data_IF_977445190558
#
_entry.id   IF_977445190558
#
_cell.length_a   1.000
_cell.length_b   1.000
_cell.length_c   1.000
_cell.angle_alpha   90.00
_cell.angle_beta   90.00
_cell.angle_gamma   90.00
#
_symmetry.space_group_name_H-M   'P 1'
#
loop_
_entity.id
_entity.type
_entity.pdbx_description
1 polymer ?
#
# COMPACT_ATOMS: atom_id res chain seq x y z
N UNK A 1 -13.46 -30.77 15.58
CA UNK A 1 -12.77 -29.59 16.20
C UNK A 1 -12.73 -28.62 15.42
N UNK A 2 -12.69 -28.56 13.82
CA UNK A 2 -12.76 -27.32 12.42
C UNK A 2 -13.42 -26.52 12.64
N UNK A 3 -14.90 -27.31 12.70
CA UNK A 3 -16.05 -26.97 12.31
C UNK A 3 -16.37 -25.41 13.67
N UNK A 4 -16.13 -25.67 14.73
CA UNK A 4 -16.22 -24.94 16.07
C UNK A 4 -15.54 -23.32 15.61
N UNK A 5 -13.97 -23.78 15.30
CA UNK A 5 -12.95 -22.76 15.21
C UNK A 5 -13.27 -21.45 13.90
N UNK A 6 -13.96 -22.64 12.67
CA UNK A 6 -14.66 -21.83 11.62
C UNK A 6 -15.92 -20.89 12.18
N UNK A 7 -16.88 -21.50 13.03
CA UNK A 7 -17.81 -20.26 13.14
C UNK A 7 -17.44 -19.20 14.09
N UNK A 8 -16.58 -19.35 15.11
CA UNK A 8 -16.37 -18.31 15.84
C UNK A 8 -15.14 -17.47 15.14
N UNK A 9 -14.33 -17.65 14.20
CA UNK A 9 -14.10 -16.57 13.12
C UNK A 9 -14.69 -15.92 12.11
N UNK A 10 -15.90 -16.50 11.99
CA UNK A 10 -16.64 -15.57 11.15
C UNK A 10 -17.52 -14.67 12.33
N UNK A 11 -18.17 -15.11 12.91
CA UNK A 11 -18.44 -14.03 13.82
C UNK A 11 -18.19 -13.35 14.64
N UNK A 12 -16.28 -13.86 14.47
CA UNK A 12 -15.37 -12.41 15.21
C UNK A 12 -15.24 -11.55 13.72
N UNK A 13 -15.27 -11.85 12.39
CA UNK A 13 -14.99 -10.81 11.85
C UNK A 13 -15.84 -10.01 11.44
N UNK A 14 -17.31 -10.62 11.48
CA UNK A 14 -18.83 -9.97 11.44
C UNK A 14 -19.02 -9.00 12.64
N UNK A 15 -18.63 -9.39 13.62
CA UNK A 15 -18.52 -8.49 14.96
C UNK A 15 -17.32 -7.18 15.32
N UNK A 16 -16.22 -7.43 14.29
CA UNK A 16 -15.41 -6.64 14.50
C UNK A 16 -15.67 -5.35 13.29
N UNK A 17 -16.11 -5.51 12.08
CA UNK A 17 -16.79 -5.27 11.05
C UNK A 17 -17.95 -4.09 11.71
N UNK A 18 -18.89 -4.40 11.88
CA UNK A 18 -20.10 -4.42 13.08
C UNK A 18 -19.78 -3.10 13.92
N UNK A 19 -18.63 -3.57 14.68
CA UNK A 19 -18.00 -2.64 15.47
C UNK A 19 -17.54 -1.25 14.97
N UNK A 20 -16.57 -1.48 14.22
CA UNK A 20 -16.05 -0.46 13.44
C UNK A 20 -17.00 0.57 12.64
N UNK A 21 -17.67 -0.35 11.82
CA UNK A 21 -19.04 0.51 11.30
C UNK A 21 -19.82 1.77 12.18
N UNK A 22 -19.77 0.97 13.93
CA UNK A 22 -20.12 1.57 14.96
C UNK A 22 -19.33 2.73 15.03
N UNK A 23 -17.81 2.82 15.20
CA UNK A 23 -16.95 4.31 15.32
C UNK A 23 -17.30 5.32 14.06
N UNK A 24 -17.58 4.53 12.96
CA UNK A 24 -17.78 5.52 12.33
C UNK A 24 -19.20 6.49 12.12
N UNK A 25 -19.82 5.83 12.73
CA UNK A 25 -21.17 6.84 13.51
C UNK A 25 -20.80 8.25 13.78
N UNK A 26 -19.63 8.23 14.65
CA UNK A 26 -19.13 9.23 15.24
C UNK A 26 -18.23 10.42 14.52
N UNK A 27 -18.41 9.97 13.60
CA UNK A 27 -17.74 10.75 12.51
C UNK A 27 -18.70 11.70 12.07
N UNK A 28 -18.45 13.20 12.10
CA UNK A 28 -19.50 13.71 12.14
C UNK A 28 -18.45 15.21 11.22
N UNK A 29 -18.77 15.60 9.87
CA UNK A 29 -18.59 17.18 9.95
C UNK A 29 -19.44 18.12 10.33
N UNK A 30 -18.83 19.53 10.86
CA UNK A 30 -19.77 20.26 11.33
C UNK A 30 -20.29 21.12 10.43
N UNK A 31 -21.28 21.46 10.23
CA UNK A 31 -22.11 21.57 9.08
C UNK A 31 -22.15 23.46 9.33
N UNK A 32 -22.42 23.91 8.54
CA UNK A 32 -22.59 25.67 8.30
C UNK A 32 -23.68 25.69 7.44
N UNK A 33 -24.26 27.17 7.60
CA UNK A 33 -25.46 27.50 6.77
C UNK A 33 -24.69 28.07 5.40
N UNK A 34 -23.77 28.46 5.45
CA UNK A 34 -22.82 29.04 4.02
C UNK A 34 -22.10 27.60 3.09
N UNK A 35 -21.83 26.50 3.79
CA UNK A 35 -21.54 25.19 3.38
C UNK A 35 -22.15 23.95 3.06
N UNK A 36 -22.87 23.41 1.95
CA UNK A 36 -23.26 22.65 2.01
C UNK A 36 -22.64 21.39 1.94
N UNK A 37 -21.40 21.05 1.68
CA UNK A 37 -20.85 19.96 1.78
C UNK A 37 -20.61 19.39 2.85
N UNK A 38 -20.34 19.54 4.31
CA UNK A 38 -20.43 18.98 5.38
C UNK A 38 -21.40 17.87 5.46
N UNK A 39 -22.96 18.80 5.45
CA UNK A 39 -23.97 17.85 5.37
C UNK A 39 -24.09 16.74 4.36
N UNK A 40 -23.62 17.49 2.74
CA UNK A 40 -23.59 15.97 2.36
C UNK A 40 -22.56 15.13 2.36
N UNK A 41 -21.11 15.06 3.08
CA UNK A 41 -20.16 14.11 3.57
C UNK A 41 -20.72 13.69 4.96
N UNK A 42 -21.86 14.09 5.22
CA UNK A 42 -22.25 13.17 6.47
C UNK A 42 -23.31 12.20 6.06
N UNK A 43 -24.39 13.02 5.31
CA UNK A 43 -25.07 11.80 4.20
C UNK A 43 -24.86 10.57 3.79
N UNK A 44 -23.51 11.15 3.33
CA UNK A 44 -22.47 10.11 2.66
C UNK A 44 -22.12 9.20 3.41
N UNK A 45 -21.77 9.46 4.41
CA UNK A 45 -20.89 8.70 5.83
C UNK A 45 -22.27 7.73 6.15
N UNK A 46 -23.54 8.31 6.56
CA UNK A 46 -24.60 7.56 6.82
C UNK A 46 -25.26 6.84 6.22
N UNK A 47 -25.01 6.61 4.89
CA UNK A 47 -25.74 5.84 4.00
C UNK A 47 -24.65 4.72 3.67
N UNK A 48 -23.07 4.52 3.88
CA UNK A 48 -21.96 3.78 3.83
C UNK A 48 -22.47 2.56 4.99
N UNK A 49 -22.85 3.45 5.89
CA UNK A 49 -22.94 2.54 7.27
C UNK A 49 -24.54 2.12 7.05
N UNK A 50 -25.26 2.85 6.36
CA UNK A 50 -26.69 1.58 6.68
C UNK A 50 -26.75 0.67 5.88
N UNK A 51 -25.74 0.98 4.60
CA UNK A 51 -25.77 -0.09 3.64
C UNK A 51 -25.03 -1.13 4.00
N UNK A 52 -23.90 -0.94 4.79
CA UNK A 52 -23.22 -1.88 4.65
C UNK A 52 -23.30 -2.69 6.80
N UNK A 53 -24.11 -2.22 7.55
CA UNK A 53 -24.75 -2.73 8.23
C UNK A 53 -25.92 -3.53 8.32
N UNK A 54 -26.72 -3.07 7.29
CA UNK A 54 -27.78 -4.63 6.34
C UNK A 54 -27.12 -5.51 5.75
N UNK A 55 -26.19 -5.16 5.03
CA UNK A 55 -25.30 -6.78 4.40
C UNK A 55 -24.66 -7.51 5.37
N UNK A 56 -23.99 -6.70 6.12
CA UNK A 56 -23.32 -7.81 7.24
C UNK A 56 -24.15 -8.56 8.46
N UNK A 57 -25.08 -8.31 8.91
CA UNK A 57 -26.55 -8.74 9.20
C UNK A 57 -26.45 -9.88 8.42
N UNK A 58 -26.75 -10.11 7.15
CA UNK A 58 -26.82 -11.39 6.50
C UNK A 58 -25.50 -11.88 5.83
N UNK A 59 -24.30 -11.43 6.32
CA UNK A 59 -23.04 -12.12 5.79
C UNK A 59 -22.84 -13.78 6.38
N UNK A 60 -22.66 -14.39 5.99
CA UNK A 60 -22.96 -15.92 6.11
C UNK A 60 -20.95 -16.57 5.81
N UNK A 61 -20.35 -15.72 4.67
CA UNK A 61 -19.70 -16.32 4.24
C UNK A 61 -17.88 -15.35 4.52
N UNK A 62 -17.11 -16.21 4.94
CA UNK A 62 -15.63 -15.13 4.91
C UNK A 62 -15.28 -14.02 4.14
N UNK A 63 -15.43 -14.67 2.65
CA UNK A 63 -14.84 -13.95 1.31
C UNK A 63 -16.26 -12.94 0.82
N UNK A 64 -17.25 -13.23 1.42
CA UNK A 64 -18.18 -12.38 1.46
C UNK A 64 -18.04 -10.95 2.34
N UNK A 65 -17.48 -11.33 3.76
CA UNK A 65 -16.95 -10.02 4.81
C UNK A 65 -15.71 -9.74 4.68
N UNK A 66 -14.81 -9.69 4.02
CA UNK A 66 -13.75 -9.44 3.25
C UNK A 66 -14.02 -8.36 1.91
N UNK A 67 -14.91 -9.21 1.28
CA UNK A 67 -15.44 -8.38 0.06
C UNK A 67 -16.58 -6.51 1.10
N UNK A 68 -16.92 -7.03 1.41
CA UNK A 68 -17.61 -6.08 2.84
C UNK A 68 -16.67 -5.06 3.33
N UNK A 69 -15.54 -5.68 3.74
CA UNK A 69 -14.21 -4.72 4.41
C UNK A 69 -13.50 -3.84 3.43
N UNK A 70 -13.34 -4.63 2.02
CA UNK A 70 -13.06 -3.43 1.08
C UNK A 70 -13.93 -2.88 0.53
N UNK A 71 -14.74 -3.10 0.26
CA UNK A 71 -15.81 -1.87 -0.13
C UNK A 71 -16.05 -0.55 0.85
N UNK A 72 -16.14 -1.08 2.12
CA UNK A 72 -16.00 0.13 2.86
C UNK A 72 -14.87 0.83 3.05
N UNK A 73 -13.81 0.39 3.14
CA UNK A 73 -12.55 1.10 3.22
C UNK A 73 -12.05 1.59 1.92
N UNK A 74 -12.84 1.18 0.46
CA UNK A 74 -12.85 1.95 -0.64
C UNK A 74 -13.77 3.11 -0.79
N UNK A 75 -15.18 2.89 -0.08
CA UNK A 75 -16.24 4.45 -0.44
C UNK A 75 -15.70 4.96 0.87
N UNK A 76 -14.90 4.65 2.03
CA UNK A 76 -14.40 5.76 3.12
C UNK A 76 -13.40 6.49 2.33
N UNK A 77 -12.22 5.71 1.97
CA UNK A 77 -11.08 6.50 1.34
C UNK A 77 -11.32 7.32 0.24
N UNK A 78 -12.35 6.74 -0.70
CA UNK A 78 -13.27 7.88 -2.02
C UNK A 78 -14.13 9.28 -1.35
N UNK A 79 -14.64 9.27 -0.20
CA UNK A 79 -15.29 10.06 -0.15
C UNK A 79 -13.75 10.92 1.26
N UNK A 80 -12.86 10.48 1.54
CA UNK A 80 -12.00 11.54 1.88
C UNK A 80 -11.15 11.88 1.03
N UNK A 81 -10.61 11.48 0.08
CA UNK A 81 -11.06 12.19 -1.36
C UNK A 81 -11.35 13.22 -1.43
N UNK A 82 -12.07 12.75 -1.58
CA UNK A 82 -13.49 13.96 -1.95
C UNK A 82 -13.82 14.92 -1.38
N UNK A 83 -13.30 14.95 -0.09
CA UNK A 83 -13.37 15.86 1.22
C UNK A 83 -12.27 16.90 1.17
N UNK A 84 -10.64 16.04 0.91
CA UNK A 84 -9.72 16.87 0.28
C UNK A 84 -10.03 17.54 -1.26
N UNK A 85 -10.43 17.01 -1.75
CA UNK A 85 -10.56 17.96 -3.12
C UNK A 85 -11.50 19.03 -2.62
N UNK A 86 -12.53 19.34 -1.82
CA UNK A 86 -13.53 20.11 -1.51
C UNK A 86 -13.05 21.01 -0.60
N UNK A 87 -11.64 20.70 -0.22
CA UNK A 87 -10.84 21.85 0.71
C UNK A 87 -10.12 23.26 -0.31
N UNK A 88 -10.27 24.32 0.28
CA UNK A 88 -9.51 25.58 -0.55
C UNK A 88 -8.09 25.24 -0.37
N UNK A 89 -7.31 24.91 -1.51
CA UNK A 89 -6.20 24.94 -1.33
C UNK A 89 -5.45 26.13 -1.23
N UNK A 90 -6.00 27.43 -1.12
CA UNK A 90 -5.42 28.38 -0.49
C UNK A 90 -5.67 28.62 0.41
N UNK A 91 -6.62 28.34 0.83
CA UNK A 91 -7.23 28.49 2.80
C UNK A 91 -5.91 27.82 4.04
N UNK A 92 -5.37 28.84 4.73
CA UNK A 92 -4.47 27.94 5.99
C UNK A 92 -5.06 26.64 6.09
N UNK A 93 -3.90 25.58 6.33
CA UNK A 93 -4.45 25.14 7.00
C UNK A 93 -5.40 24.84 8.69
N UNK A 94 -4.93 26.19 9.14
CA UNK A 94 -5.61 26.29 10.35
C UNK A 94 -7.12 26.52 10.78
N UNK A 95 -7.51 26.73 9.54
CA UNK A 95 -8.87 27.56 9.00
C UNK A 95 -9.84 26.18 8.16
N UNK A 96 -9.23 25.21 7.47
CA UNK A 96 -9.34 23.98 7.75
C UNK A 96 -9.45 22.86 8.62
N UNK A 97 -8.55 23.15 9.69
CA UNK A 97 -8.49 22.24 10.58
C UNK A 97 -9.14 21.48 10.77
N UNK A 98 -10.43 21.96 11.48
CA UNK A 98 -11.06 20.67 12.11
C UNK A 98 -12.00 19.47 11.00
N UNK A 99 -11.75 20.30 9.26
CA UNK A 99 -11.75 18.84 8.37
C UNK A 99 -10.93 17.97 8.51
N UNK A 100 -9.99 18.88 8.60
CA UNK A 100 -8.15 17.61 8.44
C UNK A 100 -8.66 16.49 9.72
N UNK A 101 -9.14 17.25 11.32
CA UNK A 101 -9.20 15.99 12.50
C UNK A 101 -10.17 15.40 11.75
N UNK A 102 -11.64 15.40 11.34
CA UNK A 102 -12.11 14.50 10.70
C UNK A 102 -11.59 13.51 9.72
N UNK A 103 -10.69 13.89 8.82
CA UNK A 103 -10.38 12.88 7.72
C UNK A 103 -9.19 11.91 8.28
N UNK A 104 -8.72 12.73 9.38
CA UNK A 104 -7.56 11.93 10.48
C UNK A 104 -8.36 10.84 11.41
N UNK A 105 -9.33 11.36 11.83
CA UNK A 105 -10.55 10.16 12.40
C UNK A 105 -10.78 8.95 11.11
N UNK A 106 -11.08 9.66 10.26
CA UNK A 106 -11.85 8.59 9.04
C UNK A 106 -10.21 7.47 9.03
N UNK A 107 -9.20 7.90 8.26
CA UNK A 107 -8.10 7.43 8.30
C UNK A 107 -7.82 5.95 9.68
N UNK A 108 -7.72 6.50 10.75
CA UNK A 108 -7.64 6.01 11.79
C UNK A 108 -8.75 5.27 12.47
N UNK A 109 -9.80 4.89 11.54
CA UNK A 109 -10.87 4.01 12.02
C UNK A 109 -10.56 3.33 10.43
N UNK A 110 -10.10 3.26 9.78
CA UNK A 110 -9.68 2.25 8.59
C UNK A 110 -8.32 1.56 8.70
N UNK A 111 -7.57 2.04 10.00
CA UNK A 111 -6.32 1.46 9.95
C UNK A 111 -6.83 0.79 11.63
N UNK A 112 -7.52 1.10 12.16
CA UNK A 112 -7.72 0.02 13.34
C UNK A 112 -8.82 -1.23 12.80
N UNK A 113 -9.93 -0.94 12.01
CA UNK A 113 -10.40 -2.13 11.22
C UNK A 113 -9.23 -2.93 10.51
N UNK A 114 -8.59 -2.60 10.19
CA UNK A 114 -7.11 -3.43 9.62
C UNK A 114 -6.47 -4.15 10.42
N UNK A 115 -5.69 -3.81 11.26
CA UNK A 115 -5.59 -4.37 12.30
C UNK A 115 -5.74 -5.02 13.07
N UNK A 116 -7.47 -5.02 13.20
CA UNK A 116 -8.11 -5.80 13.63
C UNK A 116 -8.62 -7.46 13.42
N UNK A 117 -8.83 -6.69 11.82
CA UNK A 117 -9.17 -8.26 10.71
C UNK A 117 -8.17 -8.59 10.66
N UNK A 118 -6.63 -8.48 10.52
CA UNK A 118 -5.67 -9.09 9.77
C UNK A 118 -5.24 -10.55 10.56
N UNK A 119 -5.44 -10.42 11.94
CA UNK A 119 -4.75 -12.02 12.64
C UNK A 119 -6.09 -12.87 11.89
N UNK A 120 -7.22 -13.01 11.74
CA UNK A 120 -7.64 -13.19 11.13
C UNK A 120 -8.21 -13.65 9.81
N UNK A 121 -7.04 -13.14 8.60
CA UNK A 121 -7.51 -13.09 7.48
C UNK A 121 -6.48 -14.91 7.43
N UNK A 122 -5.47 -15.30 7.48
CA UNK A 122 -5.20 -16.78 7.30
C UNK A 122 -6.29 -17.52 7.30
N UNK A 123 -6.91 -18.21 8.16
CA UNK A 123 -7.59 -18.89 8.84
C UNK A 123 -9.23 -18.92 7.87
N UNK A 124 -9.20 -17.57 7.56
CA UNK A 124 -10.56 -17.30 6.78
C UNK A 124 -10.38 -17.39 5.31
N UNK A 125 -9.19 -17.12 4.72
CA UNK A 125 -8.28 -17.45 3.82
C UNK A 125 -8.61 -19.18 3.53
N UNK A 126 -8.08 -19.76 4.42
CA UNK A 126 -8.00 -21.34 4.02
C UNK A 126 -9.10 -21.77 4.52
N UNK A 127 -10.99 -21.40 4.93
CA UNK A 127 -11.42 -21.77 4.55
C UNK A 127 -12.57 -21.49 3.23
N UNK A 128 -12.21 -20.19 3.03
CA UNK A 128 -12.54 -19.63 1.79
C UNK A 128 -12.24 -20.69 0.46
N UNK A 129 -10.52 -21.14 0.55
CA UNK A 129 -10.14 -22.18 0.09
C UNK A 129 -10.35 -23.59 -0.28
N UNK A 130 -11.18 -24.04 0.66
CA UNK A 130 -11.81 -25.04 0.79
C UNK A 130 -13.61 -25.02 0.70
N UNK A 131 -14.21 -24.20 0.50
CA UNK A 131 -15.68 -23.99 0.16
C UNK A 131 -15.76 -22.96 -1.30
N UNK A 132 -14.63 -22.62 -1.90
CA UNK A 132 -15.22 -21.78 -3.03
C UNK A 132 -14.39 -22.85 -4.27
N UNK A 133 -14.97 -22.58 -5.44
CA UNK A 133 -14.90 -22.98 -6.62
C UNK A 133 -13.72 -22.26 -7.66
N UNK A 134 -14.19 -21.25 -7.03
CA UNK A 134 -13.00 -19.99 -8.05
C UNK A 134 -11.25 -20.41 -7.12
N UNK A 135 -10.36 -20.63 -8.13
CA UNK A 135 -9.10 -21.27 -7.80
C UNK A 135 -8.88 -19.92 -6.79
N UNK A 136 -8.86 -18.77 -7.08
CA UNK A 136 -8.19 -17.20 -6.36
C UNK A 136 -7.73 -17.71 -4.59
N UNK A 137 -8.63 -18.16 -3.60
CA UNK A 137 -8.72 -18.25 -2.44
C UNK A 137 -7.31 -19.81 -2.21
N UNK A 138 -7.35 -20.43 -3.32
CA UNK A 138 -6.22 -21.03 -3.43
C UNK A 138 -4.75 -20.87 -3.58
N UNK A 139 -4.84 -19.73 -4.78
CA UNK A 139 -3.62 -18.99 -4.81
C UNK A 139 -2.92 -17.79 -3.55
N UNK A 140 -4.26 -17.50 -2.71
CA UNK A 140 -4.06 -16.41 -1.63
C UNK A 140 -3.43 -17.78 -1.25
N UNK A 141 -3.95 -19.00 -0.59
CA UNK A 141 -3.34 -19.63 0.62
C UNK A 141 -2.34 -20.25 0.10
N UNK A 142 -2.00 -20.74 -1.29
CA UNK A 142 -0.66 -21.00 -1.76
C UNK A 142 0.53 -19.85 -2.01
N UNK A 143 0.29 -18.54 -1.60
CA UNK A 143 1.03 -17.49 -1.12
C UNK A 143 1.42 -17.39 -0.07
N UNK A 144 0.60 -17.34 0.82
CA UNK A 144 0.64 -17.60 2.24
C UNK A 144 1.84 -18.61 2.39
N UNK A 145 1.41 -19.73 2.16
CA UNK A 145 2.85 -20.63 2.49
C UNK A 145 4.01 -20.32 1.73
N UNK A 146 4.52 -19.22 0.98
CA UNK A 146 5.63 -19.13 0.32
C UNK A 146 5.88 -17.52 0.78
N UNK A 147 5.21 -16.72 1.82
CA UNK A 147 5.66 -16.07 2.48
C UNK A 147 6.55 -15.94 4.29
N UNK A 148 7.97 -16.56 4.00
CA UNK A 148 8.79 -16.18 4.96
C UNK A 148 9.49 -15.38 5.56
N UNK A 149 9.76 -15.61 7.06
CA UNK A 149 10.70 -14.75 8.01
C UNK A 149 11.48 -15.69 9.08
N UNK A 150 12.75 -15.14 9.30
CA UNK A 150 13.34 -16.22 9.57
C UNK A 150 13.97 -15.68 10.93
N UNK A 151 13.32 -15.82 12.62
CA UNK A 151 13.90 -14.93 13.57
C UNK A 151 14.71 -15.47 13.99
N UNK A 152 15.23 -16.60 13.48
CA UNK A 152 16.54 -17.37 13.99
C UNK A 152 18.10 -16.48 13.37
N UNK A 153 17.56 -15.91 11.83
CA UNK A 153 18.12 -14.56 11.59
C UNK A 153 17.88 -13.12 12.19
N UNK A 154 17.66 -12.67 13.29
CA UNK A 154 17.24 -11.72 14.03
C UNK A 154 19.09 -11.29 14.53
N UNK A 155 19.41 -10.30 14.49
CA UNK A 155 20.95 -10.01 15.45
C UNK A 155 20.73 -10.71 17.14
N UNK A 156 22.08 -11.28 17.13
CA UNK A 156 22.09 -11.50 18.40
C UNK A 156 21.51 -10.84 19.55
N UNK A 157 21.58 -9.41 19.52
CA UNK A 157 20.73 -8.82 20.65
C UNK A 157 19.10 -9.04 20.94
N UNK A 158 18.67 -9.51 20.02
CA UNK A 158 17.34 -9.49 19.75
C UNK A 158 17.80 -11.16 20.33
N UNK A 159 18.45 -11.89 19.90
CA UNK A 159 18.17 -13.49 20.50
C UNK A 159 18.07 -13.92 22.42
N UNK A 160 19.05 -12.32 22.75
CA UNK A 160 19.42 -12.74 23.80
C UNK A 160 18.11 -11.83 24.77
N UNK A 161 16.73 -11.15 24.28
CA UNK A 161 15.58 -10.62 24.91
C UNK A 161 14.63 -11.26 24.15
N UNK A 162 14.04 -12.43 24.99
CA UNK A 162 12.84 -12.87 24.58
C UNK A 162 11.56 -12.37 24.11
N UNK A 163 11.20 -10.97 24.71
CA UNK A 163 10.16 -10.20 24.56
C UNK A 163 10.47 -9.86 23.28
N UNK A 164 11.69 -8.84 22.90
CA UNK A 164 11.81 -8.69 21.82
C UNK A 164 11.27 -9.73 20.78
N UNK A 165 12.06 -10.44 20.69
CA UNK A 165 11.15 -12.49 19.57
C UNK A 165 10.17 -12.00 19.66
N UNK A 166 9.43 -12.57 20.47
CA UNK A 166 8.07 -12.40 20.74
C UNK A 166 7.33 -11.42 19.85
N UNK A 167 7.60 -10.45 20.21
CA UNK A 167 6.84 -9.08 19.60
C UNK A 167 7.63 -8.77 17.96
N UNK A 168 8.59 -9.04 17.29
CA UNK A 168 9.25 -9.64 16.39
C UNK A 168 8.31 -10.06 15.30
N UNK A 169 7.84 -11.75 16.18
CA UNK A 169 7.39 -13.19 16.06
C UNK A 169 6.03 -12.25 15.28
N UNK A 170 5.15 -11.29 16.18
CA UNK A 170 4.05 -11.00 16.09
C UNK A 170 4.02 -9.91 14.58
N UNK A 171 5.06 -8.88 15.05
CA UNK A 171 5.37 -8.10 14.12
C UNK A 171 5.14 -8.78 12.30
N UNK A 172 6.24 -9.82 12.18
CA UNK A 172 5.99 -10.43 11.12
C UNK A 172 5.03 -11.11 10.92
N UNK A 173 4.62 -11.86 11.68
CA UNK A 173 2.95 -12.54 11.20
C UNK A 173 1.88 -11.55 10.81
N UNK A 174 1.87 -10.43 11.60
CA UNK A 174 0.53 -9.38 11.01
C UNK A 174 1.11 -8.95 9.94
N UNK A 175 2.22 -8.84 9.69
CA UNK A 175 2.76 -8.03 8.18
C UNK A 175 2.59 -9.02 7.07
N UNK A 176 2.57 -10.14 7.19
CA UNK A 176 2.24 -11.42 5.92
C UNK A 176 0.37 -11.58 6.42
N UNK A 177 -0.01 -11.04 7.36
CA UNK A 177 -1.69 -10.70 7.07
C UNK A 177 -2.31 -9.52 6.78
N UNK A 178 -1.48 -9.15 6.58
CA UNK A 178 -1.64 -7.78 6.00
C UNK A 178 -1.36 -7.20 4.00
N UNK A 179 -0.22 -8.09 4.29
CA UNK A 179 0.12 -8.37 2.49
C UNK A 179 -1.29 -9.47 1.49
N UNK A 180 -1.94 -10.62 2.83
CA UNK A 180 -3.08 -11.30 2.77
C UNK A 180 -4.03 -10.40 2.23
N UNK A 181 -4.26 -10.05 3.41
CA UNK A 181 -5.76 -8.94 3.28
C UNK A 181 -5.70 -7.88 1.89
N UNK A 182 -4.47 -7.16 1.79
CA UNK A 182 -4.09 -6.31 0.34
C UNK A 182 -4.43 -6.92 -0.75
N UNK A 183 -4.67 -8.34 -1.17
CA UNK A 183 -4.57 -9.28 -2.29
C UNK A 183 -6.15 -10.02 -1.99
N UNK A 184 -6.33 -9.76 -1.04
CA UNK A 184 -8.25 -10.42 -0.75
C UNK A 184 -8.89 -9.46 -0.97
N UNK A 185 -8.70 -8.37 -0.57
CA UNK A 185 -9.41 -7.12 -1.20
C UNK A 185 -9.99 -7.15 -2.99
N UNK A 186 -8.26 -7.34 -3.42
CA UNK A 186 -8.37 -7.42 -4.80
C UNK A 186 -9.05 -8.49 -5.34
N UNK A 187 -8.80 -9.85 -4.53
CA UNK A 187 -9.66 -11.02 -5.41
C UNK A 187 -10.46 -11.18 -6.35
N UNK A 188 -11.64 -10.18 -5.84
CA UNK A 188 -12.55 -10.18 -6.56
C UNK A 188 -12.52 -8.74 -7.90
N UNK A 189 -11.43 -8.73 -8.09
CA UNK A 189 -11.72 -7.75 -9.77
C UNK A 189 -10.72 -8.52 -10.81
N UNK A 190 -10.48 -7.98 -11.62
CA UNK A 190 -9.53 -9.07 -12.89
C UNK A 190 -8.43 -8.37 -12.77
N UNK A 191 -7.78 -7.11 -12.16
CA UNK A 191 -6.93 -6.86 -12.32
C UNK A 191 -5.84 -7.36 -11.16
N UNK A 192 -6.93 -7.78 -9.92
CA UNK A 192 -6.58 -8.04 -8.73
C UNK A 192 -6.24 -9.38 -8.98
N UNK A 193 -6.73 -10.56 -9.70
CA UNK A 193 -7.05 -12.05 -9.98
C UNK A 193 -5.88 -12.23 -10.47
N UNK A 194 -5.08 -11.48 -11.88
CA UNK A 194 -3.84 -11.24 -12.11
C UNK A 194 -2.51 -11.18 -11.56
N UNK A 195 -2.89 -10.32 -10.43
CA UNK A 195 -1.63 -9.61 -10.02
C UNK A 195 -1.51 -11.12 -9.16
N UNK A 196 -2.38 -11.45 -8.41
CA UNK A 196 -2.40 -12.92 -7.49
C UNK A 196 -1.98 -13.98 -8.16
N UNK A 197 -2.35 -14.38 -9.28
CA UNK A 197 -1.49 -15.42 -10.37
C UNK A 197 -0.40 -15.02 -10.65
N UNK A 198 0.06 -14.25 -11.11
CA UNK A 198 1.89 -13.90 -11.32
C UNK A 198 2.56 -13.60 -10.02
N UNK A 199 1.68 -13.41 -8.56
CA UNK A 199 3.05 -13.44 -7.45
C UNK A 199 2.82 -14.92 -7.10
N UNK A 200 1.98 -15.73 -7.21
CA UNK A 200 1.29 -17.11 -6.72
C UNK A 200 2.93 -17.92 -7.68
N UNK A 201 2.72 -17.44 -8.97
CA UNK A 201 3.86 -18.28 -9.71
C UNK A 201 5.15 -17.83 -9.84
N UNK A 202 5.07 -16.09 -9.17
CA UNK A 202 6.59 -15.82 -8.51
C UNK A 202 6.88 -16.20 -6.99
N UNK A 203 6.15 -16.41 -6.30
CA UNK A 203 6.65 -16.90 -5.02
C UNK A 203 6.91 -18.66 -5.00
N UNK A 204 6.30 -19.22 -6.06
CA UNK A 204 6.74 -20.70 -5.96
C UNK A 204 8.37 -21.06 -6.19
N UNK A 205 8.93 -20.11 -6.97
CA UNK A 205 10.36 -20.17 -7.27
C UNK A 205 11.34 -19.29 -6.13
N UNK A 206 10.52 -18.01 -6.06
CA UNK A 206 11.62 -17.23 -5.12
C UNK A 206 10.32 -16.58 -4.01
N UNK A 207 10.23 -17.32 -2.79
CA UNK A 207 9.85 -17.07 -1.83
C UNK A 207 9.70 -15.45 -1.16
N UNK A 208 8.30 -14.65 -0.87
CA UNK A 208 8.86 -13.37 -0.61
C UNK A 208 8.88 -13.71 1.38
N UNK A 209 10.56 -12.79 1.19
CA UNK A 209 10.68 -13.02 2.56
C UNK A 209 10.65 -11.57 3.39
N UNK A 210 10.00 -11.73 4.47
CA UNK A 210 9.92 -10.20 4.92
C UNK A 210 11.38 -10.39 6.63
N UNK A 211 11.69 -8.86 6.42
CA UNK A 211 12.32 -8.29 7.42
C UNK A 211 12.09 -7.01 8.02
N UNK A 212 12.92 -6.91 9.18
CA UNK A 212 12.91 -5.70 9.53
C UNK A 212 14.22 -4.72 9.21
N UNK A 213 13.34 -3.34 9.11
CA UNK A 213 14.66 -2.77 8.98
C UNK A 213 14.74 -1.11 9.70
N UNK A 214 15.86 -1.36 10.70
CA UNK A 214 15.69 -0.27 11.74
C UNK A 214 16.45 1.28 11.17
N UNK A 215 16.19 2.63 11.48
CA UNK A 215 16.28 4.02 11.06
C UNK A 215 17.32 4.81 12.60
N UNK A 216 17.47 5.11 12.52
CA UNK A 216 17.79 6.28 13.63
C UNK A 216 17.10 7.67 13.25
N UNK A 217 16.62 8.40 13.83
CA UNK A 217 16.54 9.96 13.79
C UNK A 217 17.46 11.15 13.23
N UNK A 218 18.72 10.71 13.97
CA UNK A 218 19.89 11.31 14.00
C UNK A 218 20.61 11.56 12.82
N UNK A 219 20.23 12.26 11.77
CA UNK A 219 20.68 13.35 10.67
C UNK A 219 19.41 13.51 9.97
N UNK A 220 18.52 14.85 10.65
CA UNK A 220 17.57 15.49 10.40
C UNK A 220 18.15 16.81 9.33
N UNK A 221 18.88 16.70 8.10
CA UNK A 221 18.36 17.44 7.53
C UNK A 221 17.61 17.48 6.73
N UNK A 222 16.59 17.77 6.37
CA UNK A 222 15.28 17.94 5.31
C UNK A 222 16.34 18.36 3.62
N UNK A 223 16.44 17.18 3.04
CA UNK A 223 17.46 16.84 1.87
C UNK A 223 16.77 15.50 1.82
N UNK A 224 16.61 14.87 0.45
CA UNK A 224 17.39 13.79 0.25
C UNK A 224 18.44 13.29 0.38
N UNK A 225 19.08 13.15 1.78
CA UNK A 225 20.00 12.05 1.51
C UNK A 225 19.38 10.69 1.25
N UNK A 226 20.04 10.59 0.27
CA UNK A 226 20.22 9.12 -0.52
C UNK A 226 20.90 8.41 1.14
N UNK A 227 20.21 8.33 1.73
CA UNK A 227 19.94 6.72 2.60
C UNK A 227 19.57 5.62 1.16
N UNK A 228 20.35 4.77 0.35
CA UNK A 228 19.93 3.86 -0.40
C UNK A 228 19.27 3.01 -0.11
N UNK A 229 17.90 3.30 0.52
CA UNK A 229 16.75 2.59 0.96
C UNK A 229 16.03 2.34 -0.45
N UNK A 230 16.47 0.65 -0.50
CA UNK A 230 15.30 0.41 -1.51
C UNK A 230 14.62 -0.03 -1.15
N UNK A 231 13.11 0.30 -2.30
CA UNK A 231 12.17 0.12 -2.36
C UNK A 231 12.20 -1.63 -2.37
N UNK A 232 11.81 -2.16 -1.65
CA UNK A 232 11.12 -3.90 -1.71
C UNK A 232 11.95 -4.41 -2.70
N UNK A 233 13.23 -4.36 -3.01
CA UNK A 233 14.00 -5.26 -3.69
C UNK A 233 15.59 -4.32 -3.91
N UNK A 234 16.70 -4.87 -2.92
CA UNK A 234 17.68 -4.83 -2.89
C UNK A 234 18.05 -6.02 -4.32
N UNK A 235 18.22 -6.13 -5.20
CA UNK A 235 19.24 -6.48 -5.78
C UNK A 235 20.23 -5.99 -5.86
N UNK A 236 21.77 -6.77 -5.35
CA UNK A 236 23.15 -5.68 -5.42
C UNK A 236 23.49 -5.05 -6.69
N UNK A 237 23.56 -3.67 -6.63
CA UNK A 237 24.12 -3.27 -7.86
C UNK A 237 25.31 -3.89 -8.21
N UNK A 238 25.23 -4.26 -9.40
CA UNK A 238 26.65 -4.55 -9.91
C UNK A 238 26.39 -3.13 -11.38
N UNK A 239 27.59 -2.55 -11.69
CA UNK A 239 27.30 -2.16 -12.94
C UNK A 239 27.95 -2.91 -13.91
N UNK A 240 26.89 -3.01 -14.90
CA UNK A 240 26.85 -3.59 -16.24
C UNK A 240 26.90 -2.37 -17.26
N UNK A 241 27.84 -2.62 -18.37
CA UNK A 241 28.54 -2.22 -19.04
C UNK A 241 27.03 -1.81 -20.33
N UNK A 242 26.76 -0.83 -21.17
CA UNK A 242 25.67 -0.66 -21.61
C UNK A 242 25.41 -0.80 -23.33
N UNK A 243 25.76 -1.96 -23.35
CA UNK A 243 26.61 -2.61 -24.85
C UNK A 243 25.95 -3.87 -25.43
N UNK A 244 25.19 -4.31 -24.57
CA UNK A 244 24.91 -6.08 -24.84
C UNK A 244 23.62 -6.52 -25.46
N UNK A 245 23.50 -7.01 -26.39
CA UNK A 245 22.36 -7.18 -26.40
C UNK A 245 20.90 -8.05 -25.41
N UNK A 246 19.50 -7.69 -25.56
CA UNK A 246 18.90 -8.15 -24.45
C UNK A 246 18.85 -10.06 -24.13
N UNK A 247 18.93 -10.33 -25.35
CA UNK A 247 19.29 -11.94 -25.41
C UNK A 247 20.16 -12.48 -24.75
N UNK A 248 21.61 -11.46 -24.69
CA UNK A 248 22.56 -12.10 -23.38
C UNK A 248 22.43 -11.71 -22.43
N UNK A 249 21.75 -10.42 -21.96
CA UNK A 249 21.17 -10.40 -20.49
C UNK A 249 20.14 -11.28 -19.75
N UNK A 250 19.78 -11.43 -20.70
CA UNK A 250 18.36 -12.85 -20.33
C UNK A 250 19.14 -13.85 -20.03
N UNK A 251 20.23 -14.40 -20.30
CA UNK A 251 21.21 -15.39 -20.45
C UNK A 251 22.19 -15.24 -19.35
N UNK A 252 22.42 -14.21 -19.11
CA UNK A 252 23.54 -13.70 -17.97
C UNK A 252 22.72 -13.71 -16.39
N UNK A 253 21.61 -13.66 -16.29
CA UNK A 253 20.70 -13.74 -15.10
C UNK A 253 20.32 -14.81 -14.78
N UNK A 254 20.04 -15.75 -15.65
CA UNK A 254 20.00 -16.89 -15.14
C UNK A 254 20.04 -17.68 -13.71
N UNK A 255 21.38 -17.14 -12.80
CA UNK A 255 21.70 -18.36 -11.59
C UNK A 255 22.29 -17.23 -10.61
N UNK A 256 21.10 -16.28 -10.21
CA UNK A 256 21.21 -15.16 -8.82
C UNK A 256 19.61 -15.39 -8.33
N UNK A 257 19.58 -16.82 -7.48
CA UNK A 257 18.36 -16.98 -6.79
C UNK A 257 17.78 -16.13 -5.81
N UNK A 258 17.65 -14.77 -6.40
CA UNK A 258 16.78 -13.57 -5.09
C UNK A 258 15.53 -14.35 -5.02
N UNK A 259 15.37 -13.80 -3.60
CA UNK A 259 13.96 -14.06 -3.26
C UNK A 259 13.56 -12.68 -2.95
N UNK A 260 12.19 -12.55 -3.38
CA UNK A 260 11.51 -11.38 -3.00
C UNK A 260 11.26 -10.30 -1.38
N UNK A 261 11.80 -9.50 -1.53
CA UNK A 261 12.04 -9.42 0.29
C UNK A 261 11.24 -8.00 0.69
N UNK A 262 10.08 -8.23 1.32
CA UNK A 262 9.21 -7.02 2.07
C UNK A 262 10.02 -6.47 3.21
N UNK A 263 10.31 -5.33 3.22
CA UNK A 263 11.03 -4.71 4.39
C UNK A 263 10.08 -3.79 5.13
N UNK A 264 9.95 -4.29 6.70
CA UNK A 264 9.11 -3.80 7.60
C UNK A 264 9.77 -2.27 8.16
N UNK A 265 9.99 -0.79 7.67
CA UNK A 265 10.82 0.25 8.44
C UNK A 265 10.22 0.26 10.04
N UNK A 266 11.14 0.44 10.55
CA UNK A 266 10.92 0.54 12.21
C UNK A 266 11.67 1.69 12.56
N UNK A 267 11.87 2.81 12.73
CA UNK A 267 12.09 4.29 13.01
C UNK A 267 12.39 4.07 14.61
N UNK A 268 13.92 4.16 15.13
CA UNK A 268 14.00 4.05 16.48
C UNK A 268 14.03 5.52 17.10
N UNK A 269 13.33 5.57 18.44
CA UNK A 269 13.50 6.94 18.93
C UNK A 269 14.69 7.86 18.61
N UNK A 270 14.60 8.71 19.32
CA UNK A 270 15.92 9.82 19.72
C UNK A 270 17.11 9.14 20.82
N UNK A 271 16.28 9.10 21.58
CA UNK A 271 16.82 8.25 22.82
C UNK A 271 17.75 7.02 22.64
N UNK A 272 17.13 6.36 21.21
CA UNK A 272 18.02 5.35 20.88
C UNK A 272 19.51 5.40 20.02
N UNK A 273 20.27 4.88 20.09
CA UNK A 273 21.28 5.79 19.80
C UNK A 273 22.38 4.52 18.90
N UNK A 274 22.39 2.98 18.73
CA UNK A 274 22.53 1.90 18.48
C UNK A 274 21.95 0.62 18.36
N UNK A 275 21.69 0.08 17.15
CA UNK A 275 21.11 -1.01 16.99
C UNK A 275 21.09 -2.52 18.42
N UNK A 276 22.11 -2.31 19.20
CA UNK A 276 21.67 -2.86 20.16
C UNK A 276 20.68 -2.90 20.85
N UNK A 277 20.12 -1.31 21.02
CA UNK A 277 19.04 -0.74 22.00
C UNK A 277 17.73 -1.17 21.32
N UNK A 278 17.83 -1.56 19.71
CA UNK A 278 16.77 -1.99 19.46
C UNK A 278 15.54 -2.84 19.97
N UNK A 279 16.37 -3.87 20.26
CA UNK A 279 15.74 -4.77 21.18
C UNK A 279 15.02 -4.73 22.46
N UNK A 280 15.27 -3.61 23.39
CA UNK A 280 14.27 -2.95 24.65
C UNK A 280 13.46 -2.42 23.49
N UNK A 281 13.46 -1.82 22.65
CA UNK A 281 12.37 -0.86 22.06
C UNK A 281 11.15 -1.87 21.63
N UNK A 282 11.77 -3.02 21.04
CA UNK A 282 10.76 -3.78 20.57
C UNK A 282 10.29 -4.68 21.50
N UNK A 283 10.49 -5.07 22.12
CA UNK A 283 10.32 -5.87 23.57
C UNK A 283 9.24 -5.11 24.07
N UNK A 284 8.77 -3.70 24.33
CA UNK A 284 7.72 -3.29 24.97
C UNK A 284 6.51 -3.15 23.65
N UNK A 285 5.37 -3.61 24.76
CA UNK A 285 3.76 -4.22 24.38
C UNK A 285 2.95 -3.77 22.97
N UNK A 286 3.35 -2.86 23.40
CA UNK A 286 2.59 -1.61 22.19
C UNK A 286 3.75 -1.58 20.63
N UNK A 287 4.69 -1.71 20.51
CA UNK A 287 5.23 -1.28 19.70
C UNK A 287 4.89 -2.58 18.83
N UNK A 288 4.50 -3.06 18.42
CA UNK A 288 4.79 -3.90 16.92
C UNK A 288 3.22 -3.30 16.26
N UNK A 289 2.54 -3.12 17.16
CA UNK A 289 0.93 -2.37 16.14
C UNK A 289 1.25 -1.38 16.48
N UNK A 290 1.80 -0.61 17.04
CA UNK A 290 2.26 1.13 16.66
C UNK A 290 2.88 1.39 15.26
N UNK A 291 4.02 0.33 15.53
CA UNK A 291 4.88 0.22 13.92
C UNK A 291 4.29 -0.09 12.38
N UNK A 292 3.36 -0.96 13.02
CA UNK A 292 2.09 -1.13 11.56
C UNK A 292 1.23 -0.22 11.72
N UNK A 293 0.64 0.17 12.67
CA UNK A 293 0.09 1.42 12.45
C UNK A 293 0.13 2.95 11.76
N UNK A 294 1.63 3.17 12.09
CA UNK A 294 2.69 3.74 11.25
C UNK A 294 2.44 3.81 9.14
N UNK A 295 2.97 2.50 9.38
CA UNK A 295 2.68 2.05 8.34
C UNK A 295 1.07 1.87 7.41
N UNK A 296 0.17 1.70 7.81
CA UNK A 296 -1.12 2.28 7.56
C UNK A 296 -1.24 3.63 7.34
N UNK A 297 -1.12 4.43 8.06
CA UNK A 297 -1.42 5.99 7.61
C UNK A 297 -1.29 5.92 6.06
N UNK A 298 -0.94 5.53 4.89
CA UNK A 298 -0.73 6.28 3.64
C UNK A 298 0.04 7.39 3.81
N UNK A 299 -0.08 7.85 2.41
CA UNK A 299 1.06 8.77 2.10
C UNK A 299 0.15 10.44 1.59
N UNK A 300 0.51 11.49 1.35
CA UNK A 300 -0.54 12.40 0.29
C UNK A 300 0.66 12.59 -0.71
N UNK A 301 0.36 12.72 -2.10
CA UNK A 301 0.45 13.24 -3.47
C UNK A 301 0.00 14.86 -3.70
N UNK A 302 1.13 15.27 -4.01
CA UNK A 302 0.37 16.52 -3.95
C UNK A 302 0.54 16.80 -5.88
N UNK A 303 -0.23 17.43 -6.46
CA UNK A 303 -0.34 17.59 -7.86
C UNK A 303 -1.29 19.22 -8.16
N UNK A 304 -0.99 19.72 -9.28
CA UNK A 304 -1.41 21.06 -9.62
C UNK A 304 -2.70 20.95 -9.37
N UNK A 305 -3.39 19.71 -9.16
CA UNK A 305 -5.04 19.74 -9.19
C UNK A 305 -5.06 20.12 -6.97
N UNK A 306 -3.78 19.97 -6.12
CA UNK A 306 -3.89 19.92 -4.95
C UNK A 306 -3.21 18.36 -4.32
N UNK A 307 -3.94 18.03 -2.96
CA UNK A 307 -3.80 17.19 -2.25
C UNK A 307 -4.50 15.60 -2.28
N UNK A 308 -3.93 14.76 -2.67
CA UNK A 308 -4.44 13.41 -2.85
C UNK A 308 -4.07 12.66 -2.13
N UNK A 309 -5.10 11.58 -0.98
CA UNK A 309 -4.25 10.79 -0.18
C UNK A 309 -4.11 9.17 -0.76
N UNK A 310 -2.81 8.97 -0.44
CA UNK A 310 -2.76 7.25 -1.33
C UNK A 310 -2.80 6.40 0.18
N UNK A 311 -4.04 5.67 0.26
CA UNK A 311 -3.84 4.27 1.58
C UNK A 311 -2.64 3.44 1.14
N UNK A 312 -2.35 2.74 2.11
CA UNK A 312 -1.67 1.85 2.26
C UNK A 312 -1.58 0.74 1.51
N UNK A 313 -3.07 0.44 1.21
CA UNK A 313 -2.79 -0.90 0.39
C UNK A 313 -2.90 -0.85 -1.35
N UNK A 314 -2.89 0.51 -1.56
CA UNK A 314 -3.08 0.91 -3.19
C UNK A 314 -0.74 1.07 -3.05
N UNK A 315 -0.26 1.60 -2.38
CA UNK A 315 1.06 1.25 -2.20
C UNK A 315 1.71 0.51 -1.84
N UNK A 316 1.33 -1.11 -1.05
CA UNK A 316 1.29 -2.30 -1.29
C UNK A 316 0.98 -2.86 -2.80
N UNK A 317 -0.14 -2.19 -2.94
CA UNK A 317 -0.21 -3.07 -4.35
C UNK A 317 1.13 -2.35 -5.98
N UNK A 318 1.26 -1.30 -5.65
CA UNK A 318 2.12 -0.96 -6.83
C UNK A 318 3.71 -1.66 -6.19
N UNK A 319 3.89 -1.56 -5.09
CA UNK A 319 4.88 -2.55 -4.73
C UNK A 319 5.03 -4.11 -5.57
N UNK A 320 3.83 -4.70 -5.59
CA UNK A 320 3.61 -5.76 -5.75
C UNK A 320 3.76 -5.73 -7.26
N UNK A 321 3.53 -4.52 -8.19
CA UNK A 321 3.42 -4.88 -9.05
C UNK A 321 5.00 -4.55 -9.89
N UNK A 322 5.94 -3.61 -9.04
CA UNK A 322 7.55 -3.72 -9.35
C UNK A 322 7.79 -5.82 -9.17
N UNK A 323 7.21 -6.10 -8.07
CA UNK A 323 7.67 -7.40 -7.61
C UNK A 323 7.27 -8.16 -8.93
N UNK A 324 6.17 -8.58 -9.48
CA UNK A 324 5.79 -9.01 -10.77
C UNK A 324 6.55 -8.55 -11.77
N UNK A 325 6.80 -7.61 -12.16
CA UNK A 325 7.71 -6.95 -13.21
C UNK A 325 9.43 -7.38 -13.31
N UNK A 326 9.61 -7.47 -12.37
CA UNK A 326 10.97 -8.25 -11.65
C UNK A 326 11.45 -9.28 -11.75
N UNK A 327 10.30 -10.49 -11.72
CA UNK A 327 9.71 -11.93 -12.27
C UNK A 327 11.02 -12.57 -13.06
N UNK A 328 10.85 -11.58 -14.10
CA UNK A 328 10.84 -12.34 -15.33
C UNK A 328 12.69 -12.37 -15.54
N UNK A 329 13.33 -11.57 -14.50
CA UNK A 329 14.92 -11.34 -14.30
C UNK A 329 15.71 -10.17 -15.12
N UNK A 330 14.73 -9.38 -16.06
CA UNK A 330 14.50 -8.01 -16.41
C UNK A 330 14.02 -6.54 -16.09
N UNK A 331 14.56 -6.26 -14.61
CA UNK A 331 14.46 -4.66 -14.33
C UNK A 331 14.24 -4.13 -15.50
N UNK A 332 13.46 -2.89 -15.74
CA UNK A 332 13.25 -1.84 -16.89
C UNK A 332 14.42 -0.93 -16.09
N UNK A 333 14.92 -0.99 -15.34
CA UNK A 333 16.25 0.06 -14.67
C UNK A 333 17.27 1.03 -16.22
N UNK A 334 17.70 -0.15 -16.78
CA UNK A 334 18.09 0.20 -17.92
C UNK A 334 17.22 1.10 -19.84
N UNK A 335 16.58 1.10 -19.30
CA UNK A 335 15.95 1.90 -19.99
C UNK A 335 15.65 3.25 -19.77
N UNK A 336 16.33 3.81 -20.65
CA UNK A 336 16.80 5.38 -20.59
C UNK A 336 15.56 6.43 -20.47
N UNK A 337 14.92 7.08 -19.89
CA UNK A 337 14.43 8.14 -19.77
C UNK A 337 14.81 9.31 -20.99
N UNK A 338 13.39 9.61 -21.61
CA UNK A 338 13.78 10.72 -22.46
C UNK A 338 14.02 11.96 -22.05
N UNK A 339 13.73 12.83 -22.24
CA UNK A 339 14.17 14.52 -22.02
C UNK A 339 13.03 15.33 -21.45
N UNK A 340 11.70 14.54 -21.21
CA UNK A 340 10.55 14.67 -20.68
C UNK A 340 10.23 14.11 -19.56
N UNK A 341 10.05 12.64 -19.49
CA UNK A 341 10.34 11.25 -18.28
C UNK A 341 11.37 11.73 -17.42
N UNK A 342 12.41 11.73 -17.73
CA UNK A 342 13.55 12.28 -16.68
C UNK A 342 13.20 13.27 -16.00
N UNK A 343 13.04 14.17 -15.91
CA UNK A 343 13.18 14.97 -14.91
C UNK A 343 11.57 14.87 -13.96
N UNK A 344 10.69 13.98 -14.17
CA UNK A 344 10.00 13.27 -13.44
C UNK A 344 9.75 12.27 -12.57
N UNK A 345 10.69 11.26 -13.15
CA UNK A 345 10.55 9.68 -13.01
C UNK A 345 12.33 9.23 -12.77
N UNK A 346 12.53 8.79 -11.65
CA UNK A 346 13.91 8.42 -11.54
C UNK A 346 14.11 7.07 -12.27
N UNK A 347 13.24 6.16 -12.07
CA UNK A 347 13.33 5.07 -13.35
C UNK A 347 12.24 4.77 -14.15
N UNK A 348 12.71 3.70 -15.26
CA UNK A 348 11.44 4.00 -16.27
C UNK A 348 10.53 2.61 -16.09
N UNK A 349 11.10 1.78 -14.63
CA UNK A 349 10.48 0.77 -14.33
C UNK A 349 8.93 1.52 -12.95
N UNK A 350 9.23 3.00 -12.52
CA UNK A 350 8.37 3.18 -11.83
C UNK A 350 7.37 4.05 -12.23
N UNK A 351 7.94 4.46 -14.06
CA UNK A 351 6.94 5.08 -15.01
C UNK A 351 5.83 4.04 -15.14
N UNK A 352 6.01 2.28 -15.58
CA UNK A 352 5.39 1.56 -15.84
C UNK A 352 4.59 1.04 -15.05
N UNK A 353 5.24 1.18 -13.37
CA UNK A 353 4.47 1.02 -12.52
C UNK A 353 3.15 1.44 -12.13
N UNK A 354 3.32 2.94 -12.33
CA UNK A 354 2.42 4.29 -12.37
C UNK A 354 1.62 4.49 -13.64
N UNK A 355 1.73 4.08 -14.50
CA UNK A 355 1.23 4.64 -15.69
C UNK A 355 1.22 3.40 -16.80
N UNK A 356 1.22 2.27 -16.70
CA UNK A 356 1.36 0.94 -17.79
C UNK A 356 -0.02 0.46 -17.72
N UNK A 357 0.13 -0.54 -18.60
CA UNK A 357 -0.74 -1.83 -19.13
C UNK A 357 -1.47 -2.29 -17.64
N UNK A 358 -0.59 -2.63 -17.11
CA UNK A 358 -0.97 -2.97 -15.43
C UNK A 358 -0.47 -2.33 -14.87
N UNK A 359 -1.24 -0.95 -14.22
CA UNK A 359 -0.40 -0.10 -13.28
C UNK A 359 -0.91 -0.01 -12.16
N UNK A 360 -0.70 1.07 -10.83
CA UNK A 360 -1.20 1.39 -9.64
C UNK A 360 -2.66 1.56 -9.70
N UNK A 361 -3.02 2.92 -11.07
CA UNK A 361 -4.08 3.06 -11.88
C UNK A 361 -5.59 2.60 -11.51
N UNK A 362 -5.06 1.18 -11.94
CA UNK A 362 -5.95 -0.12 -11.51
C UNK A 362 -6.66 -0.17 -10.08
N UNK A 363 -5.62 0.12 -9.02
CA UNK A 363 -5.96 -0.39 -7.73
C UNK A 363 -6.11 0.66 -7.32
N UNK A 364 -6.06 2.39 -8.07
CA UNK A 364 -6.08 3.13 -7.32
C UNK A 364 -7.49 3.81 -7.42
N UNK A 365 -8.34 3.78 -8.17
CA UNK A 365 -9.74 4.68 -8.69
C UNK A 365 -10.69 4.19 -7.75
N UNK A 366 -10.70 3.26 -7.29
CA UNK A 366 -11.97 3.10 -6.67
C UNK A 366 -11.91 3.69 -5.05
N UNK A 367 -10.71 3.65 -4.68
CA UNK A 367 -10.14 4.87 -3.79
C UNK A 367 -10.61 6.29 -4.01
N UNK A 368 -10.51 6.73 -4.67
CA UNK A 368 -10.74 7.83 -5.56
C UNK A 368 -9.40 8.76 -5.46
N UNK A 369 -8.42 7.97 -5.77
CA UNK A 369 -6.62 8.09 -5.22
C UNK A 369 -6.60 8.92 -6.82
N UNK A 370 -6.37 10.27 -7.35
CA UNK A 370 -5.64 10.28 -8.53
C UNK A 370 -4.73 10.16 -8.84
N UNK A 371 -4.72 9.86 -10.73
CA UNK A 371 -3.62 8.97 -10.77
C UNK A 371 -1.91 10.47 -10.46
N UNK A 372 -1.28 9.65 -10.23
CA UNK A 372 0.05 10.20 -9.85
C UNK A 372 1.06 10.68 -10.77
N UNK A 373 1.47 11.68 -10.89
CA UNK A 373 2.65 11.91 -11.92
C UNK A 373 3.82 11.76 -11.48
N UNK A 374 4.42 11.32 -10.48
CA UNK A 374 5.18 11.21 -9.32
C UNK A 374 5.38 10.40 -8.55
N UNK A 375 6.68 9.75 -8.75
CA UNK A 375 6.75 8.53 -7.27
C UNK A 375 7.05 9.56 -5.79
N UNK A 376 7.16 10.68 -6.12
CA UNK A 376 6.76 11.72 -4.83
C UNK A 376 5.57 11.86 -4.08
N UNK A 377 5.93 11.26 -2.64
CA UNK A 377 4.55 11.33 -1.83
C UNK A 377 5.07 11.65 -0.63
N UNK A 378 4.49 12.57 0.61
CA UNK A 378 4.46 12.84 1.89
C UNK A 378 3.81 11.82 2.45
N UNK A 379 4.56 11.41 3.78
CA UNK A 379 3.57 10.95 4.55
C UNK A 379 2.51 11.59 5.31
N UNK A 380 1.52 11.00 5.51
CA UNK A 380 -0.08 11.40 5.71
C UNK A 380 0.13 12.05 7.08
N UNK A 381 1.14 12.10 7.91
CA UNK A 381 1.10 12.50 9.60
C UNK A 381 1.28 14.30 8.96
N UNK A 382 2.22 14.66 8.56
CA UNK A 382 2.09 16.00 8.27
C UNK A 382 0.70 17.21 8.25
N UNK A 383 -0.19 16.22 7.23
CA UNK A 383 -1.20 17.38 7.51
C UNK A 383 -1.95 16.83 8.73
N UNK A 384 -1.87 15.40 8.75
CA UNK A 384 -2.76 15.09 10.07
C UNK A 384 -2.15 16.04 11.69
N UNK A 385 -0.48 15.67 11.57
CA UNK A 385 -0.05 16.57 13.11
C UNK A 385 -0.90 18.10 13.34
N UNK A 386 -1.81 18.70 14.37
CA UNK A 386 -1.83 19.43 15.17
C UNK A 386 -0.58 20.51 15.01
N UNK A 387 0.39 20.04 15.30
CA UNK A 387 1.64 20.83 15.69
C UNK A 387 2.25 21.71 13.80
N UNK A 388 1.94 20.84 12.93
CA UNK A 388 2.18 21.47 11.85
C UNK A 388 1.49 22.26 11.16
N UNK A 389 -0.07 22.08 11.47
CA UNK A 389 -0.54 23.40 11.13
C UNK A 389 -0.27 24.37 11.67
N UNK A 390 0.52 25.23 10.76
CA UNK A 390 0.74 26.68 11.12
C UNK A 390 -0.66 27.49 10.34
N UNK A 391 -0.77 28.79 10.74
CA UNK A 391 -1.46 29.56 10.53
C UNK A 391 -0.99 30.41 9.04
N UNK A 392 0.65 30.20 8.70
CA UNK A 392 0.71 30.63 7.58
C UNK A 392 0.63 29.98 6.47
N UNK A 393 0.77 28.08 6.63
CA UNK A 393 1.30 27.24 5.68
C UNK A 393 -0.80 26.96 5.02
N UNK A 394 -0.64 26.82 4.07
CA UNK A 394 -1.81 26.28 2.99
C UNK A 394 -1.64 25.27 2.44
N UNK A 395 -2.57 24.37 1.72
CA UNK A 395 -1.91 22.82 0.69
C UNK A 395 -1.64 23.59 -0.40
N UNK A 396 -1.67 24.60 -1.15
CA UNK A 396 -0.83 25.31 -2.06
C UNK A 396 0.46 25.40 -1.89
N UNK A 397 0.56 25.70 -0.61
CA UNK A 397 2.38 25.87 0.03
C UNK A 397 2.83 24.80 0.32
N UNK A 398 2.09 23.70 0.96
CA UNK A 398 2.68 22.35 0.78
C UNK A 398 3.17 21.70 -0.57
N UNK A 399 2.08 21.64 -1.81
CA UNK A 399 1.79 21.45 -2.81
C UNK A 399 3.22 22.04 -3.74
N UNK A 400 3.51 23.49 -3.56
CA UNK A 400 4.38 23.99 -3.92
C UNK A 400 5.91 24.00 -3.44
N UNK A 401 6.14 23.28 -1.99
CA UNK A 401 7.08 22.75 -1.49
C UNK A 401 7.66 21.62 -2.06
N UNK A 402 6.36 20.47 -2.59
CA UNK A 402 6.73 18.78 -2.79
C UNK A 402 5.87 18.56 -3.95
N UNK A 403 6.11 19.41 -4.79
CA UNK A 403 5.60 18.95 -6.25
C UNK A 403 6.77 19.04 -6.76
N UNK A 404 7.31 18.01 -7.76
CA UNK A 404 8.85 18.22 -8.45
C UNK A 404 8.49 19.07 -9.47
N UNK A 405 9.73 19.68 -9.48
CA UNK A 405 10.03 21.47 -10.12
C UNK A 405 10.54 20.60 -11.53
N UNK A 406 8.71 20.80 -12.49
CA UNK A 406 8.36 20.60 -13.72
C UNK A 406 8.13 19.08 -14.21
N UNK A 407 7.19 19.26 -14.67
CA UNK A 407 6.47 18.74 -15.64
C UNK A 407 6.50 19.63 -17.65
N UNK A 408 6.82 19.12 -18.08
CA UNK A 408 7.28 19.90 -19.18
C UNK A 408 5.83 19.68 -19.54
N UNK A 409 4.82 20.89 -20.19
CA UNK A 409 4.08 20.50 -20.89
C UNK A 409 4.41 19.95 -22.62
N UNK A 410 3.27 19.34 -22.82
CA UNK A 410 3.15 18.83 -24.54
C UNK A 410 2.57 19.83 -25.42
N UNK A 411 3.08 20.51 -25.39
CA UNK A 411 2.53 22.08 -26.03
C UNK A 411 3.10 22.26 -27.21
N UNK A 412 4.22 21.53 -27.38
CA UNK A 412 5.51 22.36 -28.64
C UNK A 412 6.12 20.82 -29.14
N UNK A 413 5.37 20.10 -29.39
CA UNK A 413 6.21 18.37 -29.53
C UNK A 413 4.65 18.23 -31.11
N UNK A 414 4.59 19.20 -32.07
CA UNK A 414 4.31 19.02 -33.55
C UNK A 414 5.23 18.29 -33.88
N UNK A 415 5.45 16.74 -33.63
CA UNK A 415 6.19 15.96 -34.87
C UNK A 415 6.54 14.79 -33.48
N UNK A 416 5.82 13.71 -33.24
CA UNK A 416 5.99 12.25 -33.19
C UNK A 416 4.96 11.34 -34.03
N UNK A 417 5.22 11.33 -35.22
CA UNK A 417 4.98 10.20 -35.56
C UNK A 417 5.33 8.96 -35.14
N UNK A 418 4.87 7.78 -34.87
CA UNK A 418 5.08 6.70 -34.87
C UNK A 418 6.62 5.82 -34.36
N UNK A 419 6.04 5.48 -33.11
CA UNK A 419 6.24 4.48 -32.25
C UNK A 419 5.74 3.39 -31.32
N UNK A 420 4.80 3.42 -32.25
CA UNK A 420 3.60 2.45 -31.31
C UNK A 420 4.53 0.62 -31.71
N UNK A 421 5.39 0.05 -30.69
CA UNK A 421 5.22 -0.98 -30.69
C UNK A 421 4.00 -1.75 -30.36
N UNK A 422 3.57 -1.90 -31.10
CA UNK A 422 2.83 -3.06 -31.32
C UNK A 422 2.64 -4.28 -30.63
N UNK A 423 2.43 -4.74 -29.89
CA UNK A 423 1.86 -6.45 -29.25
C UNK A 423 1.37 -6.79 -30.59
N UNK A 424 1.85 -7.46 -31.49
CA UNK A 424 1.01 -8.31 -32.58
C UNK A 424 0.98 -9.47 -31.88
N UNK A 425 -0.35 -9.75 -31.33
CA UNK A 425 -1.24 -10.88 -30.57
C UNK A 425 -1.33 -11.64 -32.30
N UNK A 426 0.11 -12.84 -31.94
CA UNK A 426 -0.15 -14.16 -32.85
C UNK A 426 -1.49 -15.09 -32.34
N UNK A 427 -2.22 -14.76 -33.46
CA UNK A 427 -2.97 -15.86 -33.45
C UNK A 427 -2.49 -16.88 -34.43
N UNK A 428 -2.04 -17.90 -33.81
CA UNK A 428 -2.88 -19.51 -34.04
C UNK A 428 -2.36 -20.41 -33.46
N UNK A 429 -3.72 -21.10 -33.13
CA UNK A 429 -3.99 -22.83 -33.02
C UNK A 429 -3.45 -23.29 -31.59
N UNK A 430 -4.55 -22.94 -30.83
CA UNK A 430 -4.73 -24.62 -30.00
C UNK A 430 -5.42 -25.35 -31.06
N UNK A 431 -4.76 -26.82 -31.66
CA UNK A 431 -5.17 -28.10 -31.58
C UNK A 431 -5.11 -29.16 -30.71
N UNK A 432 -6.20 -29.42 -29.90
CA UNK A 432 -7.14 -30.41 -28.82
C UNK A 432 -6.37 -32.18 -29.97
N UNK A 433 -5.51 -32.24 -28.98
CA UNK A 433 -5.67 -34.35 -29.12
C UNK A 433 -5.00 -34.40 -27.69
#
# INVERSE_FOLDING_TARGET
MTTTKIALTHALLRDILLRELGQLRKIEFAVSSLDANPANWNQAIKKIISEYTERLRFGDKPARLFRAAAEIEQKIYSLLNQVLEGLSVKAPLKKVGNKLDVLQHMNESMINLTLRLAPLVPGAIQEAAQSSSNGVWQRLQSIANHIQYDIAKTPAAFQQNPAALVNMKHLYHTAQSLILFTLAKEAHTRHGQFLIEALEAGFKNYPLQLSAVFSFPRKADIGVASLNLPAFLQVERQLIEASSPLEQHLAQQKNKKTASLFMIPIALPVEYQDLQQAPAYIAMREKPLHILSDLLKGSFVFDEKGACFVPFHVRLCHEFLHVVRKLPGSPARNIHLDAIEGPVWSAYEDYLTIMGIMSEVQFSAAYGVRQRESHDGIRADILFDKKERSPNVSMAALTKKHTPKQPLLLADCEDFKTHSLFYETDDKKYNLH
#
